data_IF_378473824978
#
_entry.id   IF_378473824978
#
_cell.length_a   1.000
_cell.length_b   1.000
_cell.length_c   1.000
_cell.angle_alpha   90.00
_cell.angle_beta   90.00
_cell.angle_gamma   90.00
#
_symmetry.space_group_name_H-M   'P 1'
#
loop_
_entity.id
_entity.type
_entity.pdbx_description
1 polymer ?
#
# COMPACT_ATOMS: atom_id res chain seq x y z
N UNK A 1 14.61 21.09 16.03
CA UNK A 1 14.64 20.10 16.96
C UNK A 1 12.92 19.93 17.36
N UNK A 2 11.84 20.48 16.99
CA UNK A 2 10.71 20.68 17.33
C UNK A 2 9.69 18.61 18.17
N UNK A 3 9.86 18.41 18.51
CA UNK A 3 9.16 17.18 19.31
C UNK A 3 7.39 17.57 18.62
N UNK A 4 6.74 17.02 17.87
CA UNK A 4 5.33 16.86 17.19
C UNK A 4 4.93 16.02 18.37
N UNK A 5 4.18 15.72 19.90
CA UNK A 5 3.41 15.16 20.99
C UNK A 5 2.42 14.81 19.62
N UNK A 6 2.43 13.74 19.08
CA UNK A 6 1.26 13.39 17.74
C UNK A 6 0.13 13.10 18.69
N UNK A 7 -0.60 13.50 19.27
CA UNK A 7 -1.80 13.52 19.48
C UNK A 7 -2.67 12.03 19.03
N UNK A 8 -2.98 11.23 19.31
CA UNK A 8 -3.69 9.46 18.68
C UNK A 8 -4.80 10.23 18.07
N UNK A 9 -4.45 10.03 16.98
CA UNK A 9 -6.20 10.50 16.17
C UNK A 9 -6.87 9.12 15.65
N UNK A 10 -8.10 8.87 15.50
CA UNK A 10 -8.68 7.41 15.81
C UNK A 10 -8.14 7.06 13.81
N UNK A 11 -8.03 6.35 13.61
CA UNK A 11 -6.99 5.43 12.77
C UNK A 11 -5.84 5.60 12.83
N UNK A 12 -4.68 6.24 14.08
CA UNK A 12 -3.26 5.84 14.26
C UNK A 12 -3.36 4.61 14.30
N UNK A 13 -1.86 3.88 13.68
CA UNK A 13 -1.76 2.70 13.60
C UNK A 13 -0.41 2.59 14.99
N UNK A 14 -1.17 1.66 16.28
CA UNK A 14 -0.67 1.66 17.03
C UNK A 14 0.93 0.69 16.80
N UNK A 15 2.28 1.60 16.99
CA UNK A 15 3.33 0.90 16.62
C UNK A 15 3.97 0.67 15.44
N UNK A 16 3.51 1.21 14.54
CA UNK A 16 3.80 1.86 13.03
C UNK A 16 4.17 2.74 12.69
N UNK A 17 5.27 2.80 12.06
CA UNK A 17 5.94 4.61 11.87
C UNK A 17 5.16 5.32 10.66
N UNK A 18 4.53 6.45 11.39
CA UNK A 18 3.10 7.38 10.47
C UNK A 18 4.16 7.36 9.20
N UNK A 19 3.51 6.96 8.14
CA UNK A 19 4.40 7.22 7.09
C UNK A 19 3.52 8.81 6.74
N UNK A 20 4.12 10.08 6.32
CA UNK A 20 3.64 10.49 5.79
C UNK A 20 4.44 10.65 4.54
N UNK A 21 2.92 9.98 3.70
CA UNK A 21 2.56 10.16 2.16
C UNK A 21 3.37 11.23 1.64
N UNK A 22 4.35 11.57 1.65
CA UNK A 22 4.45 12.75 0.24
C UNK A 22 4.57 11.87 -0.55
N UNK A 23 3.93 12.68 -1.99
CA UNK A 23 3.58 12.07 -3.18
C UNK A 23 4.90 13.42 -3.53
N UNK A 24 5.74 12.68 -4.72
CA UNK A 24 6.79 13.24 -5.12
C UNK A 24 6.55 13.49 -6.84
N UNK A 25 5.21 13.81 -7.00
CA UNK A 25 4.28 13.63 -7.94
C UNK A 25 4.09 15.20 -8.12
N UNK A 26 4.25 16.22 -9.43
CA UNK A 26 3.65 17.65 -9.37
C UNK A 26 2.37 17.76 -9.35
N UNK A 27 1.78 18.79 -9.06
CA UNK A 27 0.27 18.89 -9.08
C UNK A 27 -0.35 18.99 -10.37
N UNK A 28 -1.52 17.84 -10.66
CA UNK A 28 -2.18 17.03 -11.74
C UNK A 28 -1.11 16.22 -12.42
N UNK A 29 -0.14 15.52 -11.79
CA UNK A 29 0.56 14.18 -12.22
C UNK A 29 -0.27 13.19 -11.44
N UNK A 30 -0.64 12.31 -12.58
CA UNK A 30 -1.15 11.16 -11.67
C UNK A 30 -0.05 9.92 -11.61
N UNK A 31 -0.08 8.86 -11.10
CA UNK A 31 0.97 8.09 -10.68
C UNK A 31 1.28 7.50 -12.75
N UNK A 32 2.24 7.08 -12.50
CA UNK A 32 2.02 6.32 -13.89
C UNK A 32 1.08 5.20 -14.35
N UNK A 33 0.54 4.71 -14.97
CA UNK A 33 -0.57 3.80 -14.92
C UNK A 33 0.09 2.23 -14.94
N UNK A 34 -0.35 1.80 -14.27
CA UNK A 34 0.04 0.41 -14.11
C UNK A 34 -0.59 -0.45 -15.25
N UNK A 35 0.28 -1.31 -15.79
CA UNK A 35 -0.44 -2.12 -17.00
C UNK A 35 -1.19 -2.96 -16.27
N UNK A 36 -2.41 -2.02 -17.18
CA UNK A 36 -4.25 -2.97 -16.87
C UNK A 36 -3.92 -4.72 -16.61
N UNK A 37 -4.09 -5.30 -16.21
CA UNK A 37 -4.38 -6.80 -16.47
C UNK A 37 -3.01 -7.28 -15.90
N UNK A 38 -1.82 -6.63 -15.38
CA UNK A 38 -0.98 -7.73 -14.78
C UNK A 38 -0.84 -8.39 -13.62
N UNK A 39 -1.22 -9.59 -13.69
CA UNK A 39 -1.15 -10.37 -12.79
C UNK A 39 0.17 -10.76 -12.08
N UNK A 40 -0.07 -10.87 -10.44
CA UNK A 40 1.11 -11.20 -9.36
C UNK A 40 0.86 -12.65 -9.19
N UNK A 41 1.78 -13.31 -9.15
CA UNK A 41 1.91 -14.88 -8.38
C UNK A 41 2.05 -14.51 -7.06
N UNK A 42 1.23 -15.06 -5.96
CA UNK A 42 1.14 -14.76 -4.70
C UNK A 42 1.17 -16.72 -4.21
N UNK A 43 1.99 -17.05 -3.46
CA UNK A 43 2.74 -18.06 -2.94
C UNK A 43 1.40 -18.23 -1.43
N UNK A 44 0.56 -18.97 -1.05
CA UNK A 44 0.05 -19.09 0.48
C UNK A 44 0.66 -20.49 0.81
N UNK A 45 1.44 -20.20 2.29
CA UNK A 45 0.88 -21.63 2.83
C UNK A 45 0.38 -22.03 3.50
N UNK A 46 -0.46 -22.89 3.17
CA UNK A 46 -1.61 -23.69 3.97
C UNK A 46 -0.95 -24.28 5.21
N UNK A 47 -2.28 -24.21 6.14
CA UNK A 47 -1.92 -24.84 7.69
C UNK A 47 -2.02 -26.46 7.31
N UNK A 48 -1.55 -27.11 6.28
CA UNK A 48 -1.45 -28.55 6.49
C UNK A 48 0.41 -28.56 5.24
N UNK A 49 0.80 -27.60 5.07
CA UNK A 49 2.27 -27.19 4.69
C UNK A 49 1.92 -27.70 3.18
N UNK A 50 1.37 -27.34 2.53
CA UNK A 50 0.47 -27.23 1.64
C UNK A 50 1.11 -25.72 0.95
N UNK A 51 1.49 -25.45 -0.30
CA UNK A 51 1.64 -24.31 -1.10
C UNK A 51 1.48 -24.47 -2.40
N UNK A 52 0.06 -23.24 -2.22
CA UNK A 52 -0.43 -22.79 -3.17
C UNK A 52 0.20 -21.54 -4.28
N UNK A 53 -0.24 -21.25 -5.01
CA UNK A 53 -0.08 -20.69 -5.97
C UNK A 53 -1.31 -18.98 -6.92
N UNK A 54 -1.87 -18.29 -6.19
CA UNK A 54 -2.94 -17.53 -6.84
C UNK A 54 -2.01 -16.30 -7.63
N UNK A 55 -2.46 -16.22 -9.22
CA UNK A 55 -2.43 -14.97 -9.75
C UNK A 55 -3.68 -13.91 -9.29
N UNK A 56 -3.28 -13.00 -8.35
CA UNK A 56 -4.33 -11.62 -8.16
C UNK A 56 -3.85 -10.47 -9.41
N UNK A 57 -4.73 -9.62 -9.12
CA UNK A 57 -4.67 -8.28 -10.41
C UNK A 57 -3.38 -7.36 -9.37
N UNK A 58 -2.46 -6.81 -10.09
CA UNK A 58 -1.58 -5.39 -9.66
C UNK A 58 -2.78 -4.53 -9.86
N UNK A 59 -3.19 -3.72 -8.97
CA UNK A 59 -4.37 -2.53 -8.50
C UNK A 59 -3.39 -1.42 -8.06
N UNK A 60 -2.59 -0.29 -8.30
CA UNK A 60 -2.71 0.88 -8.12
C UNK A 60 -3.82 1.20 -7.31
N UNK A 61 -4.23 1.94 -6.35
CA UNK A 61 -4.82 2.04 -5.89
C UNK A 61 -4.71 3.68 -6.12
N UNK A 62 -5.14 3.89 -7.38
CA UNK A 62 -5.40 5.18 -8.23
C UNK A 62 -6.91 5.91 -8.50
N UNK A 63 -7.39 6.23 -7.43
CA UNK A 63 -8.69 7.47 -7.82
C UNK A 63 -8.83 7.53 -6.22
N UNK A 64 -7.86 8.21 -5.17
CA UNK A 64 -8.53 8.96 -4.42
C UNK A 64 -8.89 10.29 -5.30
N UNK A 65 -10.01 10.23 -5.63
CA UNK A 65 -9.91 12.00 -5.66
C UNK A 65 -10.06 12.79 -4.30
#
# INVERSE_FOLDING_TARGET
>A
MGEIEQRPTPGSRLGAPENSGISTLEHGQKPPPTPSGKLMSVRIQMLDDTQEAFEVPLLLKSDCC
#
